data_IF_089236776463
#
_entry.id   IF_089236776463
#
_cell.length_a   1.000
_cell.length_b   1.000
_cell.length_c   1.000
_cell.angle_alpha   90.00
_cell.angle_beta   90.00
_cell.angle_gamma   90.00
#
_symmetry.space_group_name_H-M   'P 1'
#
loop_
_entity.id
_entity.type
_entity.pdbx_description
1 polymer ?
#
# COMPACT_ATOMS: atom_id res chain seq x y z
N UNK A 1 1.31 -16.28 -17.74
CA UNK A 1 2.36 -15.38 -16.79
C UNK A 1 1.73 -14.35 -16.28
N UNK A 2 1.44 -13.44 -16.55
CA UNK A 2 0.97 -11.93 -15.79
C UNK A 2 0.22 -12.30 -15.31
N UNK A 3 -0.73 -12.78 -15.29
CA UNK A 3 -2.41 -13.00 -14.04
C UNK A 3 -1.44 -13.42 -13.05
N UNK A 4 -0.32 -14.52 -12.98
CA UNK A 4 -0.37 -15.40 -11.88
C UNK A 4 0.56 -14.21 -11.20
N UNK A 5 1.39 -13.30 -11.80
CA UNK A 5 2.55 -12.38 -11.05
C UNK A 5 1.30 -11.53 -10.53
N UNK A 6 0.33 -11.16 -11.03
CA UNK A 6 -0.39 -9.95 -10.52
C UNK A 6 -0.97 -10.69 -9.32
N UNK A 7 -1.54 -12.38 -9.23
CA UNK A 7 -2.47 -12.13 -7.70
C UNK A 7 -1.01 -12.50 -6.83
N UNK A 8 0.05 -12.75 -7.35
CA UNK A 8 1.27 -12.95 -6.57
C UNK A 8 1.74 -11.78 -5.92
N UNK A 9 1.34 -10.19 -6.80
CA UNK A 9 1.60 -9.48 -6.20
C UNK A 9 0.48 -8.87 -5.15
N UNK A 10 -0.33 -9.38 -5.85
CA UNK A 10 -1.60 -8.58 -4.78
C UNK A 10 -1.67 -8.88 -3.58
N UNK A 11 -1.47 -10.96 -3.41
CA UNK A 11 -1.58 -11.40 -2.59
C UNK A 11 -0.46 -10.52 -1.15
N UNK A 12 0.78 -10.69 -1.99
CA UNK A 12 1.67 -10.38 -0.81
C UNK A 12 1.59 -8.87 -1.05
N UNK A 13 1.11 -7.99 -1.36
CA UNK A 13 0.98 -6.78 -1.29
C UNK A 13 -0.57 -6.65 0.18
N UNK A 14 -1.67 -7.64 0.12
CA UNK A 14 -2.32 -7.63 0.93
C UNK A 14 -1.65 -8.01 2.44
N UNK A 15 -0.69 -9.15 2.34
CA UNK A 15 -0.19 -9.44 3.91
C UNK A 15 0.94 -8.55 4.13
N UNK A 16 1.43 -7.88 3.17
CA UNK A 16 2.57 -6.56 3.42
C UNK A 16 1.64 -5.31 4.09
N UNK A 17 0.25 -5.00 3.54
CA UNK A 17 -0.17 -3.84 4.09
C UNK A 17 -1.06 -4.39 5.66
N UNK A 18 -1.23 -5.52 5.70
CA UNK A 18 -1.90 -6.15 7.20
C UNK A 18 -0.86 -6.21 8.00
N UNK A 19 0.52 -6.43 7.95
CA UNK A 19 1.46 -5.72 8.53
C UNK A 19 1.80 -4.90 9.02
N UNK A 20 1.56 -3.98 8.26
CA UNK A 20 1.94 -2.49 8.59
C UNK A 20 0.96 -2.04 9.30
N UNK A 21 -0.41 -2.42 9.13
CA UNK A 21 -1.62 -1.97 9.82
C UNK A 21 -1.37 -2.75 11.32
N UNK A 22 -1.18 -3.91 11.46
CA UNK A 22 -0.90 -4.00 12.68
C UNK A 22 0.21 -3.71 13.63
N UNK A 23 1.49 -3.36 12.83
CA UNK A 23 2.20 -2.42 13.59
C UNK A 23 2.04 -0.89 14.20
N UNK A 24 1.15 -0.60 12.88
CA UNK A 24 0.79 1.14 13.26
C UNK A 24 -0.06 1.07 14.36
N UNK A 25 -1.09 -0.33 14.33
CA UNK A 25 -2.11 -0.59 15.64
C UNK A 25 -1.65 -0.52 17.04
N UNK A 26 -0.53 -1.14 16.85
CA UNK A 26 0.29 -1.60 18.48
C UNK A 26 1.20 -0.39 18.87
N UNK A 27 1.78 0.17 18.00
CA UNK A 27 2.20 1.83 18.25
C UNK A 27 1.89 2.60 18.65
N UNK A 28 0.39 2.43 18.16
CA UNK A 28 -0.47 3.55 18.95
C UNK A 28 -1.14 2.94 19.87
N UNK A 29 -1.23 1.81 20.66
CA UNK A 29 -1.13 1.52 21.31
C UNK A 29 -0.04 2.12 22.49
N UNK A 30 1.11 1.32 22.01
CA UNK A 30 2.29 1.90 23.23
C UNK A 30 2.33 3.34 23.69
N UNK A 31 1.49 4.70 22.51
CA UNK A 31 1.63 5.64 22.87
C UNK A 31 0.55 6.16 23.43
N UNK A 32 -0.86 5.44 23.58
CA UNK A 32 -1.43 5.69 24.28
C UNK A 32 -1.53 5.11 25.99
N UNK A 33 -0.41 4.05 25.81
CA UNK A 33 0.09 3.69 27.50
C UNK A 33 1.20 5.10 27.90
N UNK A 34 1.41 5.45 27.35
CA UNK A 34 2.84 6.66 27.75
C UNK A 34 4.14 6.31 26.90
N UNK A 35 4.04 5.29 26.49
CA UNK A 35 5.36 5.53 25.99
C UNK A 35 6.05 6.18 24.84
N UNK A 36 7.42 7.14 25.32
CA UNK A 36 7.56 8.28 24.94
C UNK A 36 8.01 7.70 23.20
N UNK A 37 8.40 6.88 23.01
CA UNK A 37 9.06 6.33 21.80
C UNK A 37 8.34 6.42 20.57
N UNK A 38 7.00 5.29 21.47
CA UNK A 38 5.89 5.44 20.25
C UNK A 38 4.83 6.89 19.86
N UNK A 39 4.84 7.47 20.85
CA UNK A 39 4.30 9.22 20.94
C UNK A 39 4.75 9.98 19.92
N UNK A 40 6.33 10.26 19.49
CA UNK A 40 7.32 10.54 18.52
C UNK A 40 7.72 9.67 17.68
N UNK A 41 7.21 8.33 17.10
CA UNK A 41 6.86 7.74 15.97
C UNK A 41 6.24 8.07 15.21
N UNK A 42 6.87 8.38 13.63
CA UNK A 42 6.09 8.83 12.30
C UNK A 42 4.80 8.53 12.23
N UNK A 43 4.34 6.71 12.43
CA UNK A 43 3.16 6.32 12.47
C UNK A 43 2.09 7.19 12.77
N UNK A 44 2.69 8.27 14.13
CA UNK A 44 1.56 9.24 14.69
C UNK A 44 1.24 10.50 13.84
N UNK A 45 1.82 11.03 12.89
CA UNK A 45 1.93 11.87 12.01
C UNK A 45 0.85 11.90 11.01
N UNK A 46 0.03 12.66 10.54
CA UNK A 46 -0.93 12.84 9.54
C UNK A 46 -0.34 12.20 8.14
N UNK A 47 1.17 11.82 8.13
CA UNK A 47 0.96 11.35 6.64
C UNK A 47 0.81 9.59 6.89
N UNK A 48 1.02 8.85 7.43
CA UNK A 48 0.35 7.97 7.83
C UNK A 48 -1.51 7.68 7.65
N UNK A 49 -2.16 8.41 7.28
CA UNK A 49 -3.45 8.29 6.98
C UNK A 49 -3.64 9.76 5.41
N UNK A 50 -4.54 8.74 4.84
CA UNK A 50 -4.69 9.48 3.65
C UNK A 50 -6.52 9.52 3.81
N UNK A 51 -6.95 10.96 3.88
CA UNK A 51 -8.94 10.98 3.51
C UNK A 51 -9.41 10.38 5.08
N UNK A 52 -8.41 10.35 6.06
CA UNK A 52 -8.80 9.95 7.33
C UNK A 52 -8.33 8.56 7.79
N UNK A 53 -8.46 7.55 6.49
CA UNK A 53 -7.73 6.01 7.12
C UNK A 53 -6.69 5.82 7.21
N UNK A 54 -6.02 5.12 7.79
CA UNK A 54 -5.02 4.55 7.50
C UNK A 54 -4.31 4.33 6.43
N UNK A 55 -3.25 4.38 5.90
CA UNK A 55 -2.79 3.72 4.44
C UNK A 55 -2.82 2.74 4.78
N UNK A 56 -2.42 1.70 5.38
CA UNK A 56 -1.95 0.57 5.37
C UNK A 56 -3.48 -0.29 4.99
N UNK A 57 -4.63 0.56 5.66
CA UNK A 57 -5.90 0.08 5.01
C UNK A 57 -6.65 0.06 3.81
N UNK A 58 -6.50 1.07 3.33
CA UNK A 58 -6.49 1.44 1.95
C UNK A 58 -5.50 0.59 0.51
N UNK A 59 -4.58 -0.07 1.56
CA UNK A 59 -3.85 -0.99 0.97
C UNK A 59 -4.32 -2.60 0.52
N UNK A 60 -4.73 -2.58 1.48
CA UNK A 60 -5.64 -4.25 1.90
C UNK A 60 -6.61 -4.07 0.98
N UNK A 61 -7.48 -3.25 1.18
CA UNK A 61 -8.67 -2.97 0.07
C UNK A 61 -8.04 -3.11 -1.28
N UNK A 62 -7.19 -2.29 -2.31
CA UNK A 62 -6.88 -2.30 -3.45
C UNK A 62 -6.04 -3.49 -3.69
N UNK A 63 -4.70 -4.03 -2.78
CA UNK A 63 -3.75 -5.18 -3.14
C UNK A 63 -5.18 -6.46 -3.06
N UNK A 64 -5.98 -6.60 -1.95
CA UNK A 64 -7.29 -7.67 -1.93
C UNK A 64 -7.85 -7.46 -3.19
N UNK A 65 -8.24 -6.74 -3.67
CA UNK A 65 -9.18 -6.18 -5.06
C UNK A 65 -8.39 -6.81 -5.98
N UNK A 66 -6.95 -6.60 -6.35
CA UNK A 66 -6.17 -6.94 -7.23
C UNK A 66 -5.80 -8.58 -7.43
N UNK A 67 -5.73 -9.03 -6.21
CA UNK A 67 -5.27 -10.85 -6.19
C UNK A 67 -6.79 -11.30 -6.11
N UNK A 68 -7.85 -10.90 -5.78
CA UNK A 68 -8.73 -11.36 -6.20
C UNK A 68 -9.55 -11.71 -7.72
N UNK A 69 -9.33 -10.17 -8.72
CA UNK A 69 -9.52 -9.85 -9.79
C UNK A 69 -8.39 -10.93 -10.86
N UNK A 70 -7.21 -10.67 -10.10
CA UNK A 70 -5.84 -11.57 -10.96
C UNK A 70 -6.77 -13.32 -11.34
N UNK A 71 -7.01 -14.00 -9.85
CA UNK A 71 -7.35 -15.23 -9.45
C UNK A 71 -8.50 -15.55 -10.17
N UNK A 72 -9.81 -14.67 -10.07
CA UNK A 72 -11.15 -14.72 -10.58
C UNK A 72 -11.04 -14.33 -12.28
N UNK A 73 -9.90 -14.11 -12.66
CA UNK A 73 -9.79 -14.02 -14.10
C UNK A 73 -10.68 -12.16 -14.64
N UNK A 74 -11.67 -11.69 -14.06
CA UNK A 74 -12.28 -10.65 -13.90
C UNK A 74 -11.30 -9.55 -14.49
N UNK A 75 -10.17 -9.67 -14.38
CA UNK A 75 -8.92 -8.84 -14.67
C UNK A 75 -9.07 -8.19 -15.49
N UNK A 76 -9.43 -9.28 -17.13
CA UNK A 76 -9.33 -8.90 -18.72
C UNK A 76 -10.69 -7.99 -18.90
N UNK A 77 -11.79 -8.15 -17.88
CA UNK A 77 -12.62 -7.29 -18.33
C UNK A 77 -12.28 -5.89 -18.41
N UNK A 78 -12.65 -5.06 -19.50
CA UNK A 78 -11.95 -3.62 -19.46
C UNK A 78 -12.23 -2.61 -18.28
N UNK A 79 -13.58 -2.73 -18.05
CA UNK A 79 -14.29 -1.64 -17.02
C UNK A 79 -12.91 -1.70 -15.60
N UNK A 80 -12.90 -3.26 -15.04
CA UNK A 80 -12.21 -3.79 -14.15
C UNK A 80 -10.47 -3.41 -14.13
N UNK A 81 -10.18 -3.80 -15.72
CA UNK A 81 -8.89 -3.34 -15.96
C UNK A 81 -8.37 -2.00 -15.66
N UNK A 82 -9.55 -0.98 -16.36
CA UNK A 82 -9.26 0.52 -16.36
C UNK A 82 -9.22 1.00 -14.54
N UNK A 83 -10.51 0.23 -13.78
CA UNK A 83 -10.43 0.76 -12.64
C UNK A 83 -9.21 0.07 -11.95
N UNK A 84 -8.42 -0.51 -12.09
CA UNK A 84 -7.53 -1.22 -11.34
C UNK A 84 -5.74 -0.47 -11.81
N UNK A 85 -5.92 -0.25 -13.05
CA UNK A 85 -4.91 0.79 -13.44
C UNK A 85 -5.10 1.96 -13.22
N UNK A 86 -6.63 2.70 -13.07
CA UNK A 86 -6.84 4.22 -12.09
C UNK A 86 -6.38 4.30 -11.19
N UNK A 87 -7.10 3.27 -10.15
CA UNK A 87 -6.41 3.08 -8.91
C UNK A 87 -4.45 2.83 -8.68
N UNK A 88 -4.15 2.04 -9.16
CA UNK A 88 -2.67 1.74 -9.17
C UNK A 88 -1.71 2.89 -9.38
N UNK A 89 -2.65 4.09 -10.41
CA UNK A 89 -1.82 5.19 -10.88
C UNK A 89 -1.61 6.41 -9.68
N UNK A 90 -2.96 6.37 -9.32
CA UNK A 90 -3.38 6.84 -7.64
C UNK A 90 -2.96 6.46 -6.41
N UNK A 91 -2.40 5.07 -6.39
CA UNK A 91 -1.53 4.54 -5.85
C UNK A 91 0.33 4.60 -5.26
N UNK A 92 0.18 5.01 -7.36
CA UNK A 92 1.89 5.82 -7.73
C UNK A 92 2.03 6.96 -7.35
N UNK A 93 0.93 7.80 -7.78
CA UNK A 93 1.04 9.43 -6.97
C UNK A 93 1.11 9.62 -5.62
N UNK A 94 0.31 8.48 -4.87
CA UNK A 94 0.35 8.58 -3.08
C UNK A 94 2.22 8.23 -2.86
N UNK A 95 2.12 7.38 -3.40
CA UNK A 95 3.88 6.89 -2.85
C UNK A 95 4.47 7.57 -3.43
N UNK A 96 4.97 8.04 -4.45
CA UNK A 96 5.62 9.34 -4.66
C UNK A 96 5.50 10.79 -3.42
N UNK A 97 4.34 11.28 -2.95
CA UNK A 97 4.31 12.20 -2.22
C UNK A 97 4.49 11.34 -0.44
N UNK A 98 4.33 10.51 -0.35
CA UNK A 98 4.85 9.47 1.14
C UNK A 98 6.37 9.13 1.31
N UNK A 99 7.05 9.10 -0.55
CA UNK A 99 8.31 8.71 -0.13
C UNK A 99 9.30 10.21 -0.10
N UNK A 100 8.33 11.08 -1.18
CA UNK A 100 8.97 12.82 -0.56
C UNK A 100 8.70 12.83 1.05
N UNK A 101 8.00 12.84 1.61
CA UNK A 101 7.82 13.34 2.70
C UNK A 101 8.36 12.47 3.42
N UNK A 102 9.05 10.99 3.41
CA UNK A 102 10.04 10.08 4.18
C UNK A 102 11.01 10.88 4.25
N UNK A 103 12.04 11.24 2.60
CA UNK A 103 13.12 11.63 2.72
C UNK A 103 13.50 12.60 2.96
N UNK A 104 12.44 14.12 2.67
CA UNK A 104 12.92 15.03 2.91
C UNK A 104 12.09 15.72 4.25
N UNK A 105 10.74 15.46 4.72
CA UNK A 105 10.40 15.71 5.93
C UNK A 105 10.59 14.77 7.45
N UNK A 106 10.57 13.47 7.15
CA UNK A 106 10.75 12.58 8.69
C UNK A 106 11.97 12.27 8.53
N UNK A 107 12.60 12.07 7.43
CA UNK A 107 14.41 11.75 7.44
C UNK A 107 14.19 10.48 8.30
N UNK A 108 13.39 9.66 7.71
CA UNK A 108 13.44 8.35 8.23
C UNK A 108 13.42 7.10 7.75
N UNK A 109 14.15 6.22 7.42
CA UNK A 109 13.94 4.85 6.53
C UNK A 109 12.95 3.52 6.78
N UNK A 110 11.96 3.63 6.28
CA UNK A 110 10.85 2.58 6.59
C UNK A 110 10.96 1.83 5.66
N UNK A 111 11.86 0.80 6.01
CA UNK A 111 12.08 -0.54 4.53
C UNK A 111 10.15 -1.48 4.45
N UNK A 112 9.48 -1.13 5.22
CA UNK A 112 7.75 -1.50 4.83
C UNK A 112 7.42 -0.85 4.16
N UNK A 113 7.34 0.64 3.83
CA UNK A 113 7.50 1.40 3.08
C UNK A 113 7.74 1.48 2.00
N UNK A 114 9.35 1.56 1.61
CA UNK A 114 9.65 1.15 0.75
C UNK A 114 9.36 0.43 -0.07
N UNK A 115 9.06 -1.03 0.68
CA UNK A 115 8.20 -2.04 0.07
C UNK A 115 7.37 -1.85 -0.83
N UNK A 116 6.24 -1.30 -0.11
CA UNK A 116 5.11 -1.14 -0.69
C UNK A 116 4.86 0.08 -1.57
N UNK A 117 5.85 0.93 -1.98
CA UNK A 117 5.96 2.02 -2.65
C UNK A 117 6.31 0.92 -4.33
N UNK A 118 7.38 0.07 -4.11
CA UNK A 118 8.35 -0.79 -4.95
C UNK A 118 6.79 -1.79 -5.52
N UNK A 119 5.83 -2.26 -4.69
CA UNK A 119 4.55 -3.40 -4.39
C UNK A 119 3.64 -2.41 -5.96
N UNK A 120 3.26 -0.95 -5.36
CA UNK A 120 2.60 -0.45 -6.40
C UNK A 120 3.34 -0.23 -7.45
N UNK A 121 4.80 0.32 -7.79
CA UNK A 121 5.08 0.48 -9.00
C UNK A 121 5.40 -1.05 -9.80
N UNK A 122 5.31 -2.53 -9.51
CA UNK A 122 4.96 -3.56 -9.84
C UNK A 122 4.04 -3.83 -10.57
N UNK A 123 3.22 -3.67 -9.48
CA UNK A 123 1.42 -4.21 -9.76
C UNK A 123 1.77 -2.58 -11.26
N UNK A 124 1.23 -1.85 -11.19
CA UNK A 124 0.71 -1.17 -12.44
C UNK A 124 1.64 -1.01 -13.20
N UNK A 125 3.10 -1.41 -13.48
CA UNK A 125 3.51 -2.41 -14.92
C UNK A 125 3.11 -3.41 -15.41
N UNK A 126 2.51 -4.33 -14.02
CA UNK A 126 2.44 -5.47 -14.68
C UNK A 126 0.94 -5.44 -15.09
N UNK A 127 -0.03 -4.68 -14.66
CA UNK A 127 -1.15 -3.96 -14.81
C UNK A 127 -0.92 -3.69 -16.91
N UNK A 128 -0.17 -2.84 -16.94
CA UNK A 128 -0.18 -2.17 -18.27
C UNK A 128 0.60 -3.03 -19.23
N UNK A 129 1.50 -4.33 -18.57
CA UNK A 129 1.57 -5.70 -19.63
C UNK A 129 0.46 -5.94 -19.68
N UNK A 130 0.04 -6.41 -19.10
CA UNK A 130 -1.33 -6.79 -19.14
C UNK A 130 -2.57 -6.67 -20.27
N UNK A 131 -1.83 -6.41 -21.82
CA UNK A 131 -2.94 -6.27 -22.85
C UNK A 131 -3.59 -7.70 -23.25
#
# INVERSE_FOLDING_TARGET
>A
MTRLSLALLGIYGFFLSRQASRNVSSIAEQAAHGDPRAQTHFTQTRYARVLGPKNSDLGMIFYGAVALTALTGTVHRPSVHRILTLGSLASLAVSLYLAWALAFRLRTWCTVCMKGHALNLFTFLTLRHLK
#
